data_IF_713488770590
#
_entry.id   IF_713488770590
#
_cell.length_a   1.000
_cell.length_b   1.000
_cell.length_c   1.000
_cell.angle_alpha   90.00
_cell.angle_beta   90.00
_cell.angle_gamma   90.00
#
_symmetry.space_group_name_H-M   'P 1'
#
loop_
_entity.id
_entity.type
_entity.pdbx_description
1 polymer ?
#
# COMPACT_ATOMS: atom_id res chain seq x y z
N UNK A 1 -11.83 -9.89 -13.46
CA UNK A 1 -9.45 -9.43 -13.08
C UNK A 1 -9.86 -10.25 -11.73
N UNK A 2 -9.30 -11.38 -11.02
CA UNK A 2 -9.49 -11.60 -9.76
C UNK A 2 -8.29 -10.29 -9.05
N UNK A 3 -9.09 -9.63 -7.96
CA UNK A 3 -8.64 -9.15 -7.10
C UNK A 3 -6.85 -9.63 -6.55
N UNK A 4 -6.87 -11.04 -6.45
CA UNK A 4 -5.62 -11.46 -5.96
C UNK A 4 -4.49 -11.24 -6.84
N UNK A 5 -4.54 -11.38 -8.29
CA UNK A 5 -4.46 -11.00 -9.60
C UNK A 5 -3.72 -9.71 -9.54
N UNK A 6 -4.63 -8.60 -9.66
CA UNK A 6 -4.34 -7.46 -9.27
C UNK A 6 -3.24 -6.93 -8.42
N UNK A 7 -3.19 -7.42 -7.22
CA UNK A 7 -2.33 -7.10 -6.01
C UNK A 7 -1.47 -7.53 -6.46
N UNK A 8 -1.40 -9.15 -6.86
CA UNK A 8 -0.17 -9.76 -7.79
C UNK A 8 0.88 -8.62 -8.75
N UNK A 9 0.36 -8.96 -9.79
CA UNK A 9 0.57 -7.25 -10.62
C UNK A 9 0.96 -6.18 -9.94
N UNK A 10 0.62 -5.61 -8.60
CA UNK A 10 1.08 -4.32 -8.40
C UNK A 10 2.36 -4.31 -7.70
N UNK A 11 2.87 -5.79 -7.09
CA UNK A 11 3.96 -5.97 -6.24
C UNK A 11 4.69 -6.37 -7.67
N UNK A 12 4.70 -6.78 -8.23
CA UNK A 12 5.22 -7.43 -8.98
C UNK A 12 5.73 -6.35 -10.21
N UNK A 13 4.67 -5.43 -10.18
CA UNK A 13 4.94 -4.34 -11.35
C UNK A 13 5.48 -2.82 -11.15
N UNK A 14 5.63 -2.70 -9.55
CA UNK A 14 6.29 -1.52 -8.96
C UNK A 14 7.66 -2.63 -7.83
N UNK A 15 9.20 -1.85 -8.09
CA UNK A 15 9.86 -1.98 -7.19
C UNK A 15 10.03 -1.75 -5.94
N UNK A 16 9.35 -0.82 -5.67
CA UNK A 16 9.10 -0.66 -4.09
C UNK A 16 7.27 0.07 -4.22
N UNK A 17 6.77 -0.77 -3.66
CA UNK A 17 5.01 -0.40 -3.02
C UNK A 17 4.57 -0.02 -2.16
N UNK A 18 3.99 0.87 -1.60
CA UNK A 18 3.37 0.92 0.19
C UNK A 18 1.77 0.91 -0.24
N UNK A 19 1.17 -0.12 0.67
CA UNK A 19 0.13 -0.11 0.56
C UNK A 19 -0.75 0.54 1.71
N UNK A 20 -0.79 1.74 1.88
CA UNK A 20 -1.41 2.69 3.23
C UNK A 20 -2.94 2.95 3.24
N UNK A 21 -3.08 3.98 4.23
CA UNK A 21 -4.53 4.53 4.68
C UNK A 21 -4.46 6.09 4.66
N UNK A 22 -4.94 6.71 3.08
CA UNK A 22 -4.57 7.95 2.55
C UNK A 22 -3.54 7.48 1.53
N UNK A 23 -3.28 8.87 1.19
CA UNK A 23 -1.72 9.02 0.29
C UNK A 23 -0.76 9.52 0.91
N UNK A 24 0.77 9.48 0.01
CA UNK A 24 1.64 10.09 0.87
C UNK A 24 1.52 11.50 1.02
N UNK A 25 0.76 12.13 0.38
CA UNK A 25 0.38 14.06 0.56
C UNK A 25 -0.82 14.06 1.73
N UNK A 26 -1.67 13.34 1.83
CA UNK A 26 -2.73 13.09 2.95
C UNK A 26 -2.82 12.24 3.81
N UNK A 27 -2.09 11.85 4.49
CA UNK A 27 -2.65 10.23 5.31
C UNK A 27 -3.48 10.27 6.04
N UNK A 28 -4.13 9.17 6.42
CA UNK A 28 -5.14 9.26 7.24
C UNK A 28 -5.05 8.03 8.65
N UNK A 29 -4.03 7.53 8.75
CA UNK A 29 -3.39 7.00 9.81
C UNK A 29 -1.99 6.90 10.17
N UNK A 30 -1.71 7.38 11.78
CA UNK A 30 -0.27 8.03 11.63
C UNK A 30 0.75 7.11 11.29
N UNK A 31 0.36 5.35 11.15
CA UNK A 31 1.42 4.51 10.80
C UNK A 31 1.54 4.80 9.60
N UNK A 32 0.89 4.92 8.61
CA UNK A 32 0.94 5.39 7.08
C UNK A 32 1.79 6.66 6.98
N UNK A 33 1.30 7.96 7.67
CA UNK A 33 1.97 9.04 7.62
C UNK A 33 3.76 8.52 7.72
N UNK A 34 4.05 8.25 9.04
CA UNK A 34 5.23 7.40 9.04
C UNK A 34 6.15 6.91 8.18
N UNK A 35 5.62 5.75 7.96
CA UNK A 35 6.01 4.74 6.51
C UNK A 35 6.00 5.50 5.40
N UNK A 36 5.24 6.40 4.83
CA UNK A 36 5.69 7.21 3.61
C UNK A 36 7.14 8.14 3.68
N UNK A 37 6.54 8.65 5.10
CA UNK A 37 8.16 9.77 5.59
C UNK A 37 9.41 9.08 5.66
N UNK A 38 9.32 8.02 6.30
CA UNK A 38 10.78 7.02 6.28
C UNK A 38 11.27 6.47 4.38
N UNK A 39 10.00 6.01 4.03
CA UNK A 39 10.78 5.91 2.37
C UNK A 39 10.79 7.15 1.52
N UNK A 40 10.08 8.06 1.86
CA UNK A 40 9.94 9.55 1.11
C UNK A 40 12.02 9.95 1.44
N UNK A 41 12.23 9.77 2.93
CA UNK A 41 13.27 10.05 3.24
C UNK A 41 14.74 9.36 2.79
N UNK A 42 14.45 8.27 2.00
CA UNK A 42 15.31 7.20 1.64
C UNK A 42 15.54 8.19 0.24
N UNK A 43 14.58 8.93 -0.75
CA UNK A 43 15.24 9.75 -1.87
C UNK A 43 14.72 9.09 -2.91
N UNK A 44 14.09 8.04 -3.08
CA UNK A 44 14.26 7.28 -4.31
C UNK A 44 12.27 7.35 -4.32
N UNK A 45 11.60 7.39 -5.31
CA UNK A 45 10.55 6.89 -5.55
C UNK A 45 9.86 5.95 -5.81
N UNK A 46 8.50 5.60 -5.01
CA UNK A 46 7.59 4.25 -4.89
C UNK A 46 6.33 4.43 -5.23
N UNK A 47 5.37 3.31 -5.68
CA UNK A 47 4.23 3.80 -5.56
C UNK A 47 3.48 3.35 -4.83
N UNK A 48 2.17 3.90 -4.31
CA UNK A 48 1.28 3.35 -3.42
C UNK A 48 -0.53 3.44 -4.11
N UNK A 49 -0.98 2.62 -2.71
CA UNK A 49 -2.41 2.02 -2.61
C UNK A 49 -3.12 2.54 -1.50
N UNK A 50 -4.04 3.54 -1.92
CA UNK A 50 -4.87 3.85 -1.08
C UNK A 50 -5.53 3.01 -0.45
N UNK A 51 -5.62 2.13 0.57
CA UNK A 51 -6.48 1.15 0.69
C UNK A 51 -7.90 1.79 1.43
N UNK A 52 -7.98 2.36 1.62
CA UNK A 52 -9.50 2.90 2.17
C UNK A 52 -10.40 3.46 1.15
N UNK A 53 -9.65 3.43 -0.28
CA UNK A 53 -10.15 3.77 -1.61
C UNK A 53 -10.88 3.11 -2.58
N UNK A 54 -10.16 1.65 -2.18
CA UNK A 54 -10.31 0.08 -2.37
C UNK A 54 -10.38 -1.18 -1.66
N UNK A 55 -11.91 -1.16 -1.32
CA UNK A 55 -12.77 -1.98 -0.37
C UNK A 55 -11.83 -3.48 -0.60
N UNK A 56 -11.75 -3.99 -2.03
CA UNK A 56 -11.81 -5.12 -2.56
C UNK A 56 -9.64 -5.25 -1.90
N UNK A 57 -8.76 -4.53 -1.91
CA UNK A 57 -7.47 -4.63 -1.77
C UNK A 57 -7.56 -4.87 -0.03
N UNK A 58 -8.33 -3.83 0.49
CA UNK A 58 -8.73 -3.89 1.87
C UNK A 58 -8.70 -5.24 2.60
N UNK A 59 -9.87 -5.68 2.17
CA UNK A 59 -10.28 -7.34 2.53
C UNK A 59 -8.89 -8.40 1.93
N UNK A 60 -8.45 -8.11 0.98
CA UNK A 60 -7.87 -9.06 0.30
C UNK A 60 -6.50 -9.39 0.60
N UNK A 61 -5.70 -8.09 0.66
CA UNK A 61 -4.48 -7.72 0.53
C UNK A 61 -3.71 -8.59 2.13
N UNK A 62 -4.49 -8.52 2.88
CA UNK A 62 -3.66 -9.34 4.32
C UNK A 62 -3.99 -10.85 4.33
N UNK A 63 -4.60 -10.94 3.36
CA UNK A 63 -4.81 -12.84 3.29
C UNK A 63 -3.68 -13.21 1.90
N UNK A 64 -3.29 -12.69 1.20
CA UNK A 64 -2.06 -12.48 0.00
C UNK A 64 -0.96 -12.04 0.65
N UNK A 65 -0.85 -11.12 1.56
CA UNK A 65 0.52 -11.02 2.38
C UNK A 65 0.78 -11.36 3.45
N UNK A 66 -0.12 -12.55 4.07
CA UNK A 66 -0.03 -13.06 5.03
C UNK A 66 0.19 -12.28 6.32
N UNK A 67 -0.48 -11.02 6.04
CA UNK A 67 -0.31 -10.13 7.48
C UNK A 67 -1.24 -9.22 7.73
N UNK A 68 -1.96 -9.12 8.79
CA UNK A 68 -3.23 -8.67 9.48
C UNK A 68 -3.28 -6.81 9.09
N UNK A 69 -2.35 -5.90 8.74
CA UNK A 69 -2.21 -4.39 9.12
C UNK A 69 -2.09 -3.92 7.89
N UNK A 70 -2.00 -2.35 8.02
CA UNK A 70 -1.53 -1.69 7.02
C UNK A 70 -1.01 -0.37 8.19
N UNK A 71 -0.29 0.29 7.38
CA UNK A 71 0.75 0.81 6.08
C UNK A 71 1.63 -0.43 6.28
#
# INVERSE_FOLDING_TARGET
MDVLERIKEQVESHPVVLYMKGTPQLPQCGFSSRTAEALGACGEEFAYVNVLSDPEVFENLPRFADWPTFP
#
